data_IF_143433785306
#
_entry.id   IF_143433785306
#
_cell.length_a   1.000
_cell.length_b   1.000
_cell.length_c   1.000
_cell.angle_alpha   90.00
_cell.angle_beta   90.00
_cell.angle_gamma   90.00
#
_symmetry.space_group_name_H-M   'P 1'
#
loop_
_entity.id
_entity.type
_entity.pdbx_description
1 polymer ?
#
# COMPACT_ATOMS: atom_id res chain seq x y z
N UNK A 1 -11.09 24.90 -22.55
CA UNK A 1 -12.25 24.65 -21.50
C UNK A 1 -11.63 24.39 -20.03
N UNK A 2 -11.96 25.70 -19.28
CA UNK A 2 -11.42 26.03 -18.02
C UNK A 2 -12.31 25.20 -17.16
N UNK A 3 -12.21 24.68 -15.97
CA UNK A 3 -12.47 24.00 -15.39
C UNK A 3 -12.95 22.25 -15.35
N UNK A 4 -11.88 21.26 -15.92
CA UNK A 4 -11.76 20.26 -15.70
C UNK A 4 -11.88 19.70 -13.80
N UNK A 5 -13.20 19.39 -14.03
CA UNK A 5 -13.36 18.34 -12.35
C UNK A 5 -12.74 17.67 -12.04
N UNK A 6 -11.72 17.10 -11.00
CA UNK A 6 -10.77 16.07 -10.17
C UNK A 6 -11.84 15.22 -10.49
N UNK A 7 -11.98 14.05 -11.05
CA UNK A 7 -12.40 12.86 -11.01
C UNK A 7 -11.97 11.94 -9.98
N UNK A 8 -13.32 11.79 -8.61
CA UNK A 8 -12.74 11.33 -7.61
C UNK A 8 -13.42 10.09 -7.61
N UNK A 9 -14.05 9.87 -8.63
CA UNK A 9 -15.25 8.29 -8.14
C UNK A 9 -13.70 7.10 -8.43
N UNK A 10 -14.03 6.48 -8.04
CA UNK A 10 -13.43 4.85 -8.31
C UNK A 10 -13.38 4.67 -10.20
N UNK A 11 -11.98 4.57 -10.77
CA UNK A 11 -12.27 3.65 -12.07
C UNK A 11 -13.19 2.19 -11.77
N UNK A 12 -13.61 2.07 -13.37
CA UNK A 12 -14.15 0.88 -13.41
C UNK A 12 -13.23 0.17 -14.20
N UNK A 13 -13.37 -1.30 -14.15
CA UNK A 13 -12.38 -2.84 -13.41
C UNK A 13 -11.88 -2.66 -15.30
N UNK A 14 -12.36 -2.45 -16.01
CA UNK A 14 -12.22 -2.43 -17.50
C UNK A 14 -10.79 -1.25 -17.73
N UNK A 15 -11.13 -0.22 -17.12
CA UNK A 15 -10.09 0.69 -17.57
C UNK A 15 -8.72 0.80 -16.68
N UNK A 16 -8.88 -0.11 -15.58
CA UNK A 16 -7.78 -0.30 -14.83
C UNK A 16 -6.80 -0.71 -15.45
N UNK A 17 -5.40 0.20 -14.97
CA UNK A 17 -4.15 -0.72 -15.00
C UNK A 17 -4.01 -1.97 -14.99
N UNK A 18 -3.60 -2.72 -16.29
CA UNK A 18 -3.03 -3.99 -16.46
C UNK A 18 -2.52 -4.54 -14.95
N UNK A 19 -2.01 -3.82 -14.32
CA UNK A 19 -0.55 -4.24 -13.76
C UNK A 19 0.45 -5.20 -13.84
N UNK A 20 0.95 -5.69 -12.63
CA UNK A 20 2.30 -6.93 -13.20
C UNK A 20 2.19 -8.35 -12.92
N UNK A 21 2.60 -9.49 -13.32
CA UNK A 21 2.14 -10.66 -12.50
C UNK A 21 3.69 -11.18 -12.44
N UNK A 22 4.49 -11.11 -13.02
CA UNK A 22 6.15 -11.51 -12.82
C UNK A 22 6.72 -10.63 -11.41
N UNK A 23 6.35 -9.98 -11.27
CA UNK A 23 6.92 -9.36 -10.02
C UNK A 23 6.21 -8.63 -8.72
N UNK A 24 7.07 -8.60 -7.84
CA UNK A 24 6.06 -7.67 -6.57
C UNK A 24 7.09 -7.37 -6.27
N UNK A 25 6.53 -5.70 -5.55
CA UNK A 25 7.43 -4.83 -4.79
C UNK A 25 8.51 -5.12 -4.00
N UNK A 26 9.51 -5.25 -4.22
CA UNK A 26 10.74 -5.60 -3.31
C UNK A 26 10.51 -4.58 -2.29
N UNK A 27 10.91 -4.82 -1.16
CA UNK A 27 10.73 -4.45 0.11
C UNK A 27 12.44 -5.00 1.23
N UNK A 28 12.70 -4.21 2.31
CA UNK A 28 13.87 -4.95 3.38
C UNK A 28 13.32 -6.13 3.88
N UNK A 29 14.32 -6.77 4.34
CA UNK A 29 14.00 -7.91 5.09
C UNK A 29 13.10 -7.30 6.47
N UNK A 30 13.90 -6.18 6.84
CA UNK A 30 13.91 -5.47 8.28
C UNK A 30 12.85 -3.79 8.47
N UNK A 31 12.23 -3.75 9.27
CA UNK A 31 11.78 -2.50 9.51
C UNK A 31 13.08 -1.30 9.94
N UNK A 32 12.86 -0.50 9.05
CA UNK A 32 14.01 0.70 9.25
C UNK A 32 14.22 1.05 10.93
N UNK A 33 12.96 1.46 11.58
CA UNK A 33 12.88 1.47 12.98
C UNK A 33 13.32 0.42 13.90
N UNK A 34 12.22 -0.38 13.92
CA UNK A 34 12.21 -1.56 15.08
C UNK A 34 12.98 -2.61 14.54
N UNK A 35 13.62 -2.57 13.70
CA UNK A 35 14.31 -4.23 13.55
C UNK A 35 13.64 -5.41 13.00
N UNK A 36 11.77 -5.26 13.56
CA UNK A 36 11.32 -6.44 12.97
C UNK A 36 10.80 -6.72 11.72
N UNK A 37 10.84 -7.91 10.87
CA UNK A 37 10.46 -8.36 9.39
C UNK A 37 9.42 -7.19 9.20
N UNK A 38 9.27 -6.94 8.21
CA UNK A 38 8.23 -6.12 6.80
C UNK A 38 7.28 -7.45 6.30
N UNK A 39 7.72 -8.69 6.34
CA UNK A 39 6.65 -9.20 5.83
C UNK A 39 6.87 -10.62 6.70
N UNK A 40 5.88 -11.20 6.40
CA UNK A 40 5.57 -12.63 7.61
C UNK A 40 7.04 -13.72 7.29
N UNK A 41 7.30 -14.70 7.95
CA UNK A 41 6.15 -15.20 9.16
C UNK A 41 6.39 -14.12 10.64
N UNK A 42 5.15 -13.67 10.75
CA UNK A 42 5.02 -12.35 12.00
C UNK A 42 5.33 -13.59 13.38
N UNK A 43 5.78 -12.45 14.70
CA UNK A 43 6.07 -13.32 15.41
C UNK A 43 4.71 -13.84 16.07
N UNK A 44 5.07 -14.59 16.90
CA UNK A 44 3.88 -15.53 17.67
C UNK A 44 2.87 -14.08 18.24
N UNK A 45 1.96 -14.51 18.52
CA UNK A 45 0.73 -13.58 19.40
C UNK A 45 0.23 -12.47 18.55
N UNK A 46 0.85 -11.79 17.52
CA UNK A 46 0.74 -10.45 16.97
C UNK A 46 -0.85 -10.81 15.55
N UNK A 47 -1.41 -10.11 15.36
CA UNK A 47 -2.62 -9.73 14.59
C UNK A 47 -2.31 -8.61 13.45
N UNK A 48 -3.04 -8.67 12.35
CA UNK A 48 -2.78 -7.82 11.28
C UNK A 48 -4.05 -7.03 11.13
N UNK A 49 -3.66 -5.48 10.90
CA UNK A 49 -4.85 -4.67 10.74
C UNK A 49 -4.41 -4.03 9.41
N UNK A 50 -5.21 -3.38 8.45
CA UNK A 50 -5.73 -2.78 7.35
C UNK A 50 -6.19 -1.02 7.56
N UNK A 51 -5.32 -0.20 7.32
CA UNK A 51 -6.12 0.97 7.73
C UNK A 51 -5.94 2.15 6.65
N UNK A 52 -6.88 3.01 6.01
CA UNK A 52 -6.47 3.95 4.97
C UNK A 52 -6.86 5.02 5.78
N UNK A 53 -5.59 5.54 5.89
CA UNK A 53 -5.84 6.92 6.17
C UNK A 53 -5.05 8.40 5.31
N UNK A 54 -5.04 7.84 4.28
CA UNK A 54 -4.11 9.35 3.46
C UNK A 54 -2.61 8.86 2.79
N UNK A 55 -1.86 10.10 3.41
CA UNK A 55 -0.72 9.50 2.84
C UNK A 55 -0.10 8.54 3.79
N UNK A 56 0.57 7.59 3.34
CA UNK A 56 0.68 6.52 4.34
C UNK A 56 2.25 6.71 4.47
N UNK A 57 3.34 7.90 4.60
CA UNK A 57 4.38 8.43 5.02
C UNK A 57 4.26 8.76 6.46
N UNK A 58 3.16 9.15 6.46
CA UNK A 58 2.42 9.91 7.90
C UNK A 58 1.92 9.00 8.79
N UNK A 59 1.31 8.08 8.26
CA UNK A 59 0.32 7.05 9.30
C UNK A 59 1.30 5.61 9.22
N UNK A 60 2.07 5.54 8.97
CA UNK A 60 3.55 4.46 8.86
C UNK A 60 4.57 5.14 9.98
N UNK A 61 4.81 6.29 10.45
CA UNK A 61 5.58 6.89 11.12
C UNK A 61 6.01 6.70 12.52
#
# INVERSE_FOLDING_TARGET
>A
MLFAKKNTAMVAPENALPGRTDQTMPVPEKHFVLDAPLRGPWPEGNEIAVFGMGCFWGAER
#
